data_IF_415888995472
#
_entry.id   IF_415888995472
#
_cell.length_a   1.000
_cell.length_b   1.000
_cell.length_c   1.000
_cell.angle_alpha   90.00
_cell.angle_beta   90.00
_cell.angle_gamma   90.00
#
_symmetry.space_group_name_H-M   'P 1'
#
loop_
_entity.id
_entity.type
_entity.pdbx_description
1 polymer ?
#
# COMPACT_ATOMS: atom_id res chain seq x y z
N UNK A 1 13.00 15.08 24.45
CA UNK A 1 13.71 14.18 24.24
C UNK A 1 12.83 13.75 23.03
N UNK A 2 12.14 14.17 21.80
CA UNK A 2 11.63 13.67 20.94
C UNK A 2 12.71 12.54 20.11
N UNK A 3 12.37 11.47 20.24
CA UNK A 3 12.97 9.96 19.80
C UNK A 3 12.59 10.49 18.12
N UNK A 4 13.43 10.17 17.37
CA UNK A 4 13.15 9.76 15.74
C UNK A 4 12.37 9.13 15.80
N UNK A 5 11.43 9.24 15.01
CA UNK A 5 10.45 8.13 14.94
C UNK A 5 10.44 7.89 14.10
N UNK A 6 11.28 6.83 14.00
CA UNK A 6 11.85 5.76 12.89
C UNK A 6 10.67 4.76 12.48
N UNK A 7 10.83 4.36 11.50
CA UNK A 7 9.53 3.61 10.83
C UNK A 7 9.72 1.83 10.78
N UNK A 8 9.48 1.38 11.84
CA UNK A 8 9.77 0.01 12.14
C UNK A 8 9.19 -0.94 10.27
N UNK A 9 9.16 -0.24 9.45
CA UNK A 9 9.21 -1.20 8.14
C UNK A 9 10.53 -0.81 7.21
N UNK A 10 10.88 0.29 7.31
CA UNK A 10 12.13 0.88 6.52
C UNK A 10 12.83 1.36 6.94
N UNK A 11 12.97 1.40 8.53
CA UNK A 11 14.12 2.07 9.15
C UNK A 11 14.61 3.18 8.89
N UNK A 12 13.80 4.14 8.21
CA UNK A 12 13.95 5.52 7.50
C UNK A 12 13.09 6.10 8.72
N UNK A 13 13.45 7.63 8.85
CA UNK A 13 12.77 8.69 9.56
C UNK A 13 12.08 9.48 8.73
N UNK A 14 11.95 9.03 7.76
CA UNK A 14 11.19 9.12 6.50
C UNK A 14 10.35 8.67 5.36
N UNK A 15 9.33 7.72 6.22
CA UNK A 15 8.60 6.71 5.97
C UNK A 15 7.91 7.04 5.07
N UNK A 16 7.92 6.50 3.39
CA UNK A 16 6.90 7.14 2.57
C UNK A 16 5.88 6.48 3.20
N UNK A 17 5.33 5.59 3.63
CA UNK A 17 4.04 4.84 4.03
C UNK A 17 3.38 5.85 5.03
N UNK A 18 4.12 6.54 5.87
CA UNK A 18 3.75 7.38 6.64
C UNK A 18 3.32 8.86 5.80
N UNK A 19 4.05 9.06 5.00
CA UNK A 19 3.82 10.38 3.78
C UNK A 19 2.96 10.09 3.44
N UNK A 20 2.05 8.43 2.24
CA UNK A 20 1.54 8.74 1.23
C UNK A 20 0.42 7.69 1.61
N UNK A 21 -0.17 6.96 2.60
CA UNK A 21 -0.46 6.19 3.52
C UNK A 21 -2.11 6.68 3.17
N UNK A 22 -2.31 7.56 3.78
CA UNK A 22 -3.49 8.12 3.94
C UNK A 22 -4.42 8.13 2.21
N UNK A 23 -3.77 9.07 1.72
CA UNK A 23 -4.00 9.45 0.17
C UNK A 23 -3.89 7.65 -0.83
N UNK A 24 -3.38 6.91 -0.23
CA UNK A 24 -3.19 5.17 -1.05
C UNK A 24 -4.86 4.54 -0.53
N UNK A 25 -5.11 4.76 0.96
CA UNK A 25 -6.02 3.92 1.47
C UNK A 25 -7.64 4.99 0.94
N UNK A 26 -7.17 6.46 0.99
CA UNK A 26 -8.48 7.15 0.36
C UNK A 26 -9.08 6.23 -0.90
N UNK A 27 -8.04 6.73 -2.14
CA UNK A 27 -8.08 5.94 -3.31
C UNK A 27 -8.39 4.53 -3.01
N UNK A 28 -8.09 4.05 -1.99
CA UNK A 28 -8.30 2.19 -2.56
C UNK A 28 -9.56 2.33 -2.29
N UNK A 29 -10.45 3.17 -1.11
CA UNK A 29 -11.78 3.09 -0.63
C UNK A 29 -12.61 3.11 -1.89
N UNK A 30 -12.32 4.03 -2.61
CA UNK A 30 -13.23 4.24 -4.07
C UNK A 30 -12.70 3.30 -5.20
N UNK A 31 -11.52 2.71 -5.04
CA UNK A 31 -11.53 1.62 -5.93
C UNK A 31 -12.25 0.21 -5.53
N UNK A 32 -12.26 -0.32 -4.35
CA UNK A 32 -12.67 -1.44 -3.54
C UNK A 32 -14.24 -0.92 -3.86
N UNK A 33 -14.83 0.10 -3.75
CA UNK A 33 -16.83 0.18 -4.17
C UNK A 33 -16.77 -0.22 -5.44
N UNK A 34 -15.63 0.44 -6.76
CA UNK A 34 -15.89 0.67 -8.19
C UNK A 34 -15.47 -1.33 -8.27
N UNK A 35 -14.71 -2.13 -7.54
CA UNK A 35 -14.52 -3.47 -7.82
C UNK A 35 -14.96 -4.31 -7.10
N UNK A 36 -16.05 -4.27 -6.25
CA UNK A 36 -16.74 -4.96 -4.96
C UNK A 36 -17.14 -6.41 -5.43
N UNK A 37 -17.07 -6.69 -6.93
CA UNK A 37 -17.61 -7.90 -7.75
C UNK A 37 -16.34 -9.11 -8.18
N UNK A 38 -15.48 -8.31 -8.24
CA UNK A 38 -14.30 -9.26 -8.65
C UNK A 38 -13.26 -9.91 -7.05
N UNK A 39 -13.14 -11.18 -8.06
CA UNK A 39 -12.27 -12.51 -7.40
C UNK A 39 -10.77 -11.83 -7.16
N UNK A 40 -10.60 -10.77 -7.95
CA UNK A 40 -9.32 -10.53 -7.42
C UNK A 40 -8.80 -9.45 -7.42
N UNK A 41 -9.81 -8.77 -6.43
CA UNK A 41 -9.95 -7.86 -6.27
C UNK A 41 -8.52 -7.02 -5.35
N UNK A 42 -7.84 -7.69 -4.37
CA UNK A 42 -7.14 -7.25 -3.50
C UNK A 42 -5.95 -6.78 -4.42
N UNK A 43 -5.18 -7.91 -5.16
CA UNK A 43 -4.02 -8.27 -6.47
C UNK A 43 -4.03 -6.56 -6.96
N UNK A 44 -5.54 -6.71 -7.51
CA UNK A 44 -5.72 -5.56 -8.63
C UNK A 44 -5.93 -3.79 -7.86
N UNK A 45 -5.98 -3.51 -6.42
CA UNK A 45 -6.12 -2.61 -5.76
C UNK A 45 -4.62 -2.29 -5.68
N UNK A 46 -3.90 -3.30 -5.12
CA UNK A 46 -2.48 -2.90 -4.69
C UNK A 46 -1.53 -2.32 -6.16
N UNK A 47 -1.97 -3.28 -6.87
CA UNK A 47 -1.20 -3.03 -8.34
C UNK A 47 -1.57 -1.35 -8.41
N UNK A 48 -2.91 -1.19 -8.67
CA UNK A 48 -3.13 0.44 -9.06
C UNK A 48 -2.25 1.04 -8.07
N UNK A 49 -2.26 1.15 -6.68
CA UNK A 49 -2.13 1.70 -5.40
C UNK A 49 -0.18 1.93 -5.69
N UNK A 50 0.17 0.88 -5.83
CA UNK A 50 1.65 1.07 -6.17
C UNK A 50 1.98 1.45 -7.59
N UNK A 51 1.31 1.88 -8.87
CA UNK A 51 1.49 2.88 -9.45
C UNK A 51 1.30 4.31 -9.08
N UNK A 52 0.03 4.66 -8.53
CA UNK A 52 -0.39 6.10 -7.69
C UNK A 52 0.79 6.23 -6.57
N UNK A 53 1.55 5.64 -5.90
CA UNK A 53 3.02 6.22 -5.34
C UNK A 53 3.83 6.37 -5.96
N UNK A 54 4.09 5.52 -6.66
CA UNK A 54 5.39 5.83 -7.58
C UNK A 54 4.93 7.16 -8.27
N UNK A 55 3.82 7.14 -9.11
CA UNK A 55 3.65 8.40 -9.57
C UNK A 55 3.40 10.02 -8.60
N UNK A 56 3.29 10.03 -7.48
CA UNK A 56 3.13 10.44 -6.42
C UNK A 56 4.59 11.28 -5.88
N UNK A 57 5.44 9.91 -6.04
CA UNK A 57 6.65 10.58 -5.43
C UNK A 57 7.99 10.75 -6.55
N UNK A 58 7.86 10.46 -7.83
CA UNK A 58 8.32 10.52 -9.09
C UNK A 58 7.95 11.56 -10.21
N UNK A 59 6.90 11.36 -10.14
CA UNK A 59 6.10 12.18 -11.23
C UNK A 59 6.23 10.81 -12.58
N UNK A 60 6.72 9.89 -11.77
CA UNK A 60 6.67 8.69 -13.29
C UNK A 60 5.85 7.20 -13.09
N UNK A 61 5.63 6.83 -14.08
CA UNK A 61 4.44 5.33 -14.08
C UNK A 61 5.21 4.40 -13.67
N UNK A 62 6.68 4.23 -13.42
CA UNK A 62 7.38 3.36 -13.07
C UNK A 62 8.76 3.74 -12.38
N UNK A 63 8.95 2.81 -11.71
CA UNK A 63 10.11 2.55 -10.41
C UNK A 63 9.84 2.02 -9.66
N UNK A 64 10.55 1.81 -8.29
CA UNK A 64 10.95 0.83 -7.07
C UNK A 64 9.73 1.70 -6.25
N UNK A 65 8.93 0.47 -5.13
CA UNK A 65 8.21 0.61 -4.21
C UNK A 65 9.21 0.13 -2.62
N UNK A 66 9.54 0.68 -2.01
CA UNK A 66 10.14 0.92 -0.77
C UNK A 66 9.52 -0.34 -0.11
N UNK A 67 10.05 -1.15 0.96
CA UNK A 67 9.59 -1.59 1.69
C UNK A 67 8.76 -1.33 2.41
N UNK A 68 8.58 -0.07 2.78
CA UNK A 68 7.18 0.41 3.88
C UNK A 68 6.19 0.84 3.43
N UNK A 69 6.20 0.98 1.89
CA UNK A 69 4.82 0.72 1.30
C UNK A 69 4.59 -0.10 0.95
N UNK A 70 5.12 -1.27 0.25
CA UNK A 70 5.04 -2.38 0.07
C UNK A 70 4.28 -3.32 1.29
N UNK A 71 4.76 -3.51 2.42
CA UNK A 71 4.33 -3.63 3.65
C UNK A 71 2.86 -3.45 4.09
N UNK A 72 2.44 -1.94 3.95
CA UNK A 72 1.44 -1.47 4.13
C UNK A 72 0.51 -1.74 3.20
N UNK A 73 0.82 -1.91 1.60
CA UNK A 73 -0.10 -2.26 0.79
C UNK A 73 -0.44 -3.71 1.37
N UNK A 74 0.47 -4.78 1.45
CA UNK A 74 -0.25 -6.21 1.87
C UNK A 74 -0.85 -6.29 2.91
N UNK A 75 -0.44 -5.52 3.96
CA UNK A 75 -1.46 -5.37 5.18
C UNK A 75 -3.06 -4.84 4.82
N UNK A 76 -2.98 -3.89 4.41
CA UNK A 76 -3.90 -3.31 4.45
C UNK A 76 -4.75 -3.85 3.44
N UNK A 77 -4.95 -4.82 2.42
CA UNK A 77 -5.17 -5.14 0.93
C UNK A 77 -4.25 -6.79 0.74
N UNK A 78 -4.50 -7.98 1.89
CA UNK A 78 -3.97 -9.11 1.70
C UNK A 78 -4.42 -10.13 0.50
N UNK A 79 -3.90 -10.95 0.09
CA UNK A 79 -4.20 -11.58 -1.25
C UNK A 79 -5.52 -13.06 -0.44
N UNK A 80 -6.52 -13.31 -1.23
CA UNK A 80 -7.58 -14.27 -0.54
C UNK A 80 -6.73 -15.29 0.00
N UNK A 81 -5.93 -16.27 -0.75
CA UNK A 81 -4.91 -17.26 -0.51
C UNK A 81 -4.68 -17.42 1.28
N UNK A 82 -4.04 -16.06 1.81
CA UNK A 82 -4.22 -16.52 3.45
C UNK A 82 -5.37 -16.53 4.41
N UNK A 83 -6.60 -16.71 3.72
CA UNK A 83 -7.78 -17.25 4.73
C UNK A 83 -8.37 -18.68 4.86
N UNK A 84 -7.74 -19.32 3.76
CA UNK A 84 -7.87 -21.09 3.75
C UNK A 84 -6.90 -21.97 4.31
N UNK A 85 -5.85 -21.24 5.45
CA UNK A 85 -5.43 -22.47 6.05
C UNK A 85 -5.72 -21.96 7.47
N UNK A 86 -6.79 -21.83 7.74
CA UNK A 86 -7.39 -22.00 9.90
C UNK A 86 -8.58 -22.71 9.57
N UNK A 87 -8.55 -23.54 8.80
CA UNK A 87 -9.91 -24.32 8.78
C UNK A 87 -9.53 -26.00 8.43
#
# INVERSE_FOLDING_TARGET
MEGEHICNWCESSECDWAVYGGELQETAARLVDTLSRKRRRNPVVRAILRRKFIYMKTGSMSGAVPECVRRGLVNNWPDESTVSDLY
#
